data_IF_687183667489
#
_entry.id   IF_687183667489
#
_cell.length_a   1.000
_cell.length_b   1.000
_cell.length_c   1.000
_cell.angle_alpha   90.00
_cell.angle_beta   90.00
_cell.angle_gamma   90.00
#
_symmetry.space_group_name_H-M   'P 1'
#
loop_
_entity.id
_entity.type
_entity.pdbx_description
1 polymer ?
#
# COMPACT_ATOMS: atom_id res chain seq x y z
N UNK A 1 18.77 23.34 10.90
CA UNK A 1 18.14 22.18 10.36
C UNK A 1 16.90 22.55 9.70
N UNK A 2 17.03 22.45 8.51
CA UNK A 2 16.34 23.17 7.33
C UNK A 2 15.11 21.81 7.09
N UNK A 3 13.38 21.68 7.47
CA UNK A 3 12.68 20.64 6.63
C UNK A 3 12.38 21.32 5.31
N UNK A 4 13.22 20.27 4.65
CA UNK A 4 12.29 20.99 3.69
C UNK A 4 11.18 19.88 2.55
N UNK A 5 9.83 20.86 2.67
CA UNK A 5 8.67 20.35 2.29
C UNK A 5 8.54 20.04 0.86
N UNK A 6 8.92 18.96 0.22
CA UNK A 6 9.10 18.88 -1.64
C UNK A 6 7.63 19.38 -1.95
N UNK A 7 7.69 19.88 -2.81
CA UNK A 7 6.06 20.77 -3.74
C UNK A 7 5.38 19.24 -4.13
N UNK A 8 3.96 19.67 -3.97
CA UNK A 8 2.72 18.71 -4.37
C UNK A 8 3.06 17.82 -5.23
N UNK A 9 3.48 17.98 -6.58
CA UNK A 9 4.13 16.66 -7.32
C UNK A 9 4.88 15.82 -6.99
N UNK A 10 6.16 15.37 -5.86
CA UNK A 10 6.23 14.39 -5.85
C UNK A 10 5.35 13.40 -5.08
N UNK A 11 4.11 13.92 -4.21
CA UNK A 11 4.06 13.12 -3.27
C UNK A 11 3.10 11.77 -3.79
N UNK A 12 2.83 11.77 -5.58
CA UNK A 12 2.19 11.00 -5.74
C UNK A 12 1.90 9.52 -5.66
N UNK A 13 2.55 8.84 -4.70
CA UNK A 13 2.84 7.62 -4.84
C UNK A 13 2.74 6.40 -3.12
N UNK A 14 2.34 7.51 -2.12
CA UNK A 14 2.00 7.45 -0.92
C UNK A 14 0.79 7.90 -0.49
N UNK A 15 -0.23 7.65 -0.97
CA UNK A 15 -1.08 8.48 0.18
C UNK A 15 -1.31 7.27 0.89
N UNK A 16 -1.53 8.25 2.17
CA UNK A 16 -2.20 7.56 3.39
C UNK A 16 -3.35 7.32 3.71
N UNK A 17 -3.90 6.24 3.72
CA UNK A 17 -5.17 5.59 4.16
C UNK A 17 -5.47 4.61 5.13
N UNK A 18 -6.59 5.20 5.96
CA UNK A 18 -6.90 4.32 7.51
C UNK A 18 -6.68 2.88 6.99
N UNK A 19 -5.90 2.07 7.79
CA UNK A 19 -5.53 0.31 8.21
C UNK A 19 -6.10 -0.08 9.38
N UNK A 20 -7.76 -0.40 8.98
CA UNK A 20 -8.12 -1.85 9.69
C UNK A 20 -8.22 -3.05 9.41
N UNK A 21 -7.33 -3.46 8.47
CA UNK A 21 -7.41 -5.12 8.62
C UNK A 21 -6.10 -5.71 9.17
N UNK A 22 -6.13 -6.57 10.04
CA UNK A 22 -4.97 -6.88 11.06
C UNK A 22 -3.99 -8.02 10.01
N UNK A 23 -4.33 -8.44 9.29
CA UNK A 23 -3.15 -8.99 8.01
C UNK A 23 -2.44 -8.33 7.70
N UNK A 24 -3.24 -6.99 6.52
CA UNK A 24 -2.06 -6.19 6.01
C UNK A 24 -1.62 -5.09 7.20
N UNK A 25 -1.81 -5.23 8.35
CA UNK A 25 -1.34 -4.96 9.04
C UNK A 25 0.11 -4.93 9.96
N UNK A 26 0.24 -6.68 8.91
CA UNK A 26 2.09 -6.87 9.46
C UNK A 26 2.95 -6.39 8.60
N UNK A 27 3.05 -6.00 7.72
CA UNK A 27 3.65 -5.37 6.67
C UNK A 27 4.07 -4.05 6.16
N UNK A 28 2.44 -3.04 6.97
CA UNK A 28 2.54 -1.99 6.78
C UNK A 28 3.29 -1.49 8.27
N UNK A 29 3.29 -2.32 9.67
CA UNK A 29 3.66 -1.76 10.55
C UNK A 29 5.48 -2.36 10.28
N UNK A 30 5.74 -3.39 9.56
CA UNK A 30 7.04 -3.60 9.14
C UNK A 30 7.86 -2.52 8.70
N UNK A 31 7.03 -1.79 7.38
CA UNK A 31 7.46 -0.45 6.68
C UNK A 31 7.54 0.61 7.86
N UNK A 32 6.24 0.89 8.32
CA UNK A 32 6.49 2.07 9.54
C UNK A 32 7.77 1.99 10.50
N UNK A 33 7.75 0.87 11.27
CA UNK A 33 8.79 0.63 11.77
C UNK A 33 10.20 1.25 11.43
N UNK A 34 10.55 0.76 10.01
CA UNK A 34 11.65 0.97 9.55
C UNK A 34 11.80 2.39 9.06
N UNK A 35 10.93 3.08 8.78
CA UNK A 35 10.91 4.59 8.46
C UNK A 35 10.58 5.30 9.72
N UNK A 36 9.94 4.77 10.57
CA UNK A 36 10.51 5.53 12.13
C UNK A 36 11.72 5.21 13.07
N UNK A 37 12.37 4.43 12.56
CA UNK A 37 13.84 4.12 13.17
C UNK A 37 14.90 5.15 11.91
N UNK A 38 14.86 5.31 11.10
CA UNK A 38 15.41 6.43 9.81
C UNK A 38 14.75 7.58 10.40
N UNK A 39 13.86 8.40 10.86
CA UNK A 39 13.12 9.59 11.38
C UNK A 39 12.43 9.89 10.09
N UNK A 40 11.97 8.86 8.89
CA UNK A 40 11.31 9.57 8.35
C UNK A 40 9.85 9.75 7.96
N UNK A 41 9.25 9.75 8.97
CA UNK A 41 8.00 9.76 9.63
C UNK A 41 7.60 11.21 10.28
N UNK A 42 6.68 11.78 10.77
CA UNK A 42 6.17 12.46 11.36
C UNK A 42 5.49 11.46 12.25
N UNK A 43 4.80 12.22 13.64
CA UNK A 43 3.89 11.65 14.68
C UNK A 43 2.42 11.75 13.73
N UNK A 44 1.63 10.90 14.13
CA UNK A 44 0.68 10.36 13.57
C UNK A 44 0.53 8.72 12.70
N UNK A 45 -1.11 8.32 12.36
CA UNK A 45 -0.67 6.93 12.06
C UNK A 45 0.04 6.99 10.64
N UNK A 46 0.65 5.92 10.02
CA UNK A 46 1.25 5.27 8.92
C UNK A 46 0.37 4.62 8.42
N UNK A 47 0.29 4.91 7.12
CA UNK A 47 -0.71 3.57 6.48
C UNK A 47 -0.05 3.84 5.12
N UNK A 48 0.17 2.66 3.97
CA UNK A 48 0.22 2.63 2.69
C UNK A 48 -1.42 2.56 2.18
N UNK A 49 -1.74 3.96 1.66
CA UNK A 49 -3.13 3.70 0.15
C UNK A 49 -2.22 3.53 -1.04
N UNK A 50 -1.93 2.11 -1.58
CA UNK A 50 -1.44 1.78 -2.60
C UNK A 50 -2.67 1.41 -2.88
N UNK A 51 -3.48 2.31 -4.22
CA UNK A 51 -4.20 2.06 -5.05
C UNK A 51 -3.43 0.61 -5.98
N UNK A 52 -2.24 0.09 -6.23
CA UNK A 52 -1.74 -1.34 -6.46
C UNK A 52 -1.47 -1.94 -5.20
N UNK A 53 -2.28 -2.81 -4.08
CA UNK A 53 -2.64 -3.47 -3.42
C UNK A 53 -1.37 -4.78 -3.51
N UNK A 54 -0.94 -4.92 -4.28
CA UNK A 54 -0.72 -6.37 -5.27
C UNK A 54 1.11 -6.93 -5.09
N UNK A 55 1.58 -5.83 -4.21
CA UNK A 55 3.34 -6.22 -3.52
C UNK A 55 3.59 -5.63 -2.58
N UNK A 56 2.33 -5.40 -1.47
CA UNK A 56 2.57 -4.74 -0.42
C UNK A 56 3.74 -5.67 0.92
N UNK A 57 3.77 -7.12 0.79
CA UNK A 57 4.12 -7.79 1.67
C UNK A 57 5.99 -8.28 1.14
N UNK A 58 5.76 -7.74 0.02
CA UNK A 58 6.84 -8.10 -0.97
C UNK A 58 7.95 -6.75 -1.13
N UNK A 59 7.39 -5.45 -1.26
CA UNK A 59 7.60 -4.48 -0.74
C UNK A 59 8.10 -4.34 0.52
N UNK A 60 7.79 -4.74 1.89
CA UNK A 60 7.72 -4.27 3.15
C UNK A 60 9.41 -5.58 3.28
N UNK A 61 9.35 -6.75 3.08
CA UNK A 61 10.17 -7.51 2.92
C UNK A 61 11.52 -6.88 2.33
N UNK A 62 11.30 -5.79 1.29
CA UNK A 62 12.77 -5.20 0.49
C UNK A 62 13.21 -4.40 1.37
N UNK A 63 12.26 -3.18 2.07
CA UNK A 63 12.27 -2.20 2.64
C UNK A 63 12.91 -2.05 3.69
N UNK A 64 12.79 -3.63 4.10
CA UNK A 64 13.31 -3.83 5.51
C UNK A 64 14.72 -4.11 5.63
N UNK A 65 15.15 -4.41 3.98
CA UNK A 65 16.70 -4.62 3.82
C UNK A 65 17.24 -3.87 3.60
N UNK A 66 16.48 -2.33 2.96
CA UNK A 66 17.62 -0.95 2.89
C UNK A 66 18.21 -0.53 3.80
N UNK A 67 19.06 0.10 3.58
CA UNK A 67 19.47 0.79 4.62
C UNK A 67 18.79 2.66 4.41
N UNK A 68 18.84 3.11 5.37
CA UNK A 68 18.29 4.21 5.99
C UNK A 68 18.77 5.41 4.84
N UNK A 69 20.40 5.44 4.31
CA UNK A 69 20.83 5.96 3.20
C UNK A 69 20.16 5.86 1.92
N UNK A 70 20.05 4.43 1.97
CA UNK A 70 18.98 3.91 0.07
C UNK A 70 17.79 4.75 0.40
N UNK A 71 17.05 4.38 1.60
CA UNK A 71 15.90 4.52 1.55
C UNK A 71 15.62 6.59 0.92
N UNK A 72 16.26 7.11 1.81
CA UNK A 72 16.47 8.58 1.97
C UNK A 72 16.85 8.73 0.07
N UNK A 73 18.01 8.18 -0.38
CA UNK A 73 17.86 8.37 -1.30
C UNK A 73 16.41 8.30 -2.85
N UNK A 74 15.74 6.81 -2.14
CA UNK A 74 15.11 6.47 -3.29
C UNK A 74 13.75 7.41 -2.86
N UNK A 75 13.59 7.70 -1.84
CA UNK A 75 12.29 8.29 -1.40
C UNK A 75 12.24 10.35 -1.59
N UNK A 76 13.78 11.15 -1.56
CA UNK A 76 14.06 12.37 -1.62
C UNK A 76 14.26 12.68 -2.53
N UNK A 77 15.48 11.83 -4.07
CA UNK A 77 16.35 11.98 -5.07
C UNK A 77 15.70 12.09 -6.18
N UNK A 78 13.89 11.82 -6.64
CA UNK A 78 13.06 12.10 -7.71
C UNK A 78 13.99 10.46 -8.71
N UNK A 79 13.13 9.56 -8.92
CA UNK A 79 13.11 8.63 -9.29
C UNK A 79 12.61 7.72 -9.33
N UNK A 80 11.37 7.52 -8.76
CA UNK A 80 10.15 6.23 -7.85
C UNK A 80 9.88 5.07 -8.41
N UNK A 81 10.27 5.13 -10.28
CA UNK A 81 9.86 4.18 -10.73
C UNK A 81 11.33 2.94 -11.01
N UNK A 82 12.75 3.71 -9.93
CA UNK A 82 13.66 2.72 -10.89
C UNK A 82 13.96 2.05 -9.71
N UNK A 83 13.72 2.39 -8.10
CA UNK A 83 13.99 1.38 -7.16
C UNK A 83 12.53 0.41 -7.04
N UNK A 84 11.54 0.81 -7.32
CA UNK A 84 10.19 -0.03 -7.71
C UNK A 84 10.57 -1.29 -8.58
N UNK A 85 11.18 -1.04 -9.53
CA UNK A 85 11.63 -2.32 -10.51
C UNK A 85 12.40 -2.87 -9.77
N UNK A 86 13.44 -2.75 -9.36
CA UNK A 86 14.41 -3.43 -8.13
C UNK A 86 13.99 -4.21 -7.45
N UNK A 87 12.90 -3.52 -6.50
CA UNK A 87 12.68 -4.24 -5.40
C UNK A 87 11.44 -5.18 -6.34
N UNK A 88 10.91 -5.18 -7.01
CA UNK A 88 9.48 -5.55 -7.49
C UNK A 88 9.81 -6.66 -8.17
N UNK A 89 11.44 -7.09 -9.24
CA UNK A 89 11.93 -8.06 -9.70
C UNK A 89 11.96 -8.99 -9.02
N UNK A 90 11.91 -9.05 -7.63
CA UNK A 90 11.99 -10.23 -6.64
C UNK A 90 10.70 -10.15 -6.03
N UNK A 91 9.76 -9.61 -6.59
CA UNK A 91 8.69 -10.31 -6.11
C UNK A 91 7.33 -10.79 -6.94
N UNK A 92 8.45 -11.45 -8.35
CA UNK A 92 7.77 -12.24 -9.52
C UNK A 92 7.17 -13.53 -8.42
N UNK A 93 5.92 -13.85 -7.74
CA UNK A 93 5.59 -14.73 -7.41
C UNK A 93 4.59 -15.76 -8.42
N UNK A 94 5.16 -16.91 -7.57
CA UNK A 94 4.34 -18.21 -8.07
C UNK A 94 2.79 -17.85 -7.39
N UNK A 95 1.90 -17.78 -8.35
CA UNK A 95 0.10 -17.89 -7.80
C UNK A 95 -0.31 -18.73 -7.95
N UNK A 96 -1.13 -19.37 -7.44
CA UNK A 96 -2.01 -20.83 -7.67
C UNK A 96 -3.69 -20.29 -7.60
N UNK A 97 -3.95 -20.65 -8.58
CA UNK A 97 -5.52 -20.76 -8.75
C UNK A 97 -6.21 -21.54 -8.24
N UNK A 98 -7.40 -21.75 -8.04
CA UNK A 98 -8.42 -22.95 -7.39
C UNK A 98 -8.10 -24.13 -8.74
N UNK A 99 -8.04 -23.74 -9.92
CA UNK A 99 -7.64 -24.67 -10.89
C UNK A 99 -7.06 -25.82 -10.85
N UNK A 100 -5.82 -25.09 -10.03
CA UNK A 100 -4.73 -25.61 -9.79
C UNK A 100 -3.62 -24.63 -11.11
N UNK A 101 -3.86 -23.77 -11.68
CA UNK A 101 -2.99 -23.03 -12.92
C UNK A 101 -2.38 -22.03 -11.66
N UNK A 102 -1.21 -21.97 -12.39
CA UNK A 102 0.32 -21.22 -11.68
C UNK A 102 0.28 -19.81 -12.12
N UNK A 103 0.25 -18.27 -12.07
CA UNK A 103 0.33 -17.16 -12.65
C UNK A 103 1.58 -16.86 -12.03
N UNK A 104 2.35 -16.41 -13.03
CA UNK A 104 3.70 -15.67 -13.15
C UNK A 104 3.27 -14.09 -13.29
N UNK A 105 2.77 -13.44 -12.44
CA UNK A 105 2.13 -11.76 -12.63
C UNK A 105 2.09 -11.31 -11.02
N UNK A 106 2.59 -10.47 -10.94
CA UNK A 106 2.10 -9.95 -9.05
C UNK A 106 0.94 -9.51 -8.66
N UNK A 107 0.63 -10.55 -7.97
CA UNK A 107 -0.37 -10.54 -6.63
C UNK A 107 -1.60 -10.34 -7.33
N UNK A 108 -2.36 -11.33 -8.43
CA UNK A 108 -3.34 -11.44 -9.40
C UNK A 108 -4.54 -11.27 -8.07
N UNK A 109 -4.96 -11.42 -6.72
CA UNK A 109 -5.77 -11.72 -6.07
C UNK A 109 -6.93 -10.06 -5.95
N UNK A 110 -7.69 -10.07 -6.22
CA UNK A 110 -8.65 -9.00 -5.64
C UNK A 110 -7.95 -7.90 -6.61
N UNK A 111 -7.51 -7.88 -7.69
CA UNK A 111 -7.17 -6.23 -8.59
C UNK A 111 -8.09 -6.07 -9.44
N UNK A 112 -9.63 -6.88 -9.93
CA UNK A 112 -10.42 -6.26 -10.23
C UNK A 112 -10.13 -6.90 -12.41
N UNK A 113 -9.18 -7.75 -12.22
CA UNK A 113 -8.93 -8.59 -13.42
C UNK A 113 -8.87 -9.56 -12.93
N UNK A 114 -9.62 -10.87 -14.45
CA UNK A 114 -9.42 -11.87 -14.27
C UNK A 114 -8.20 -12.42 -14.90
N UNK A 115 -7.31 -12.95 -14.10
CA UNK A 115 -5.76 -13.62 -14.66
C UNK A 115 -5.97 -14.89 -14.54
N UNK A 116 -7.16 -15.52 -13.52
CA UNK A 116 -6.79 -16.98 -13.45
C UNK A 116 -8.16 -17.39 -14.48
N UNK A 117 -7.96 -18.27 -15.24
CA UNK A 117 -8.76 -18.91 -16.11
C UNK A 117 -10.75 -19.52 -15.27
N UNK A 118 -10.29 -19.57 -13.79
CA UNK A 118 -11.46 -19.98 -13.32
C UNK A 118 -11.75 -18.86 -12.26
N UNK A 119 -11.40 -17.50 -12.69
CA UNK A 119 -11.15 -16.28 -11.90
C UNK A 119 -11.64 -16.23 -10.47
N UNK A 120 -10.99 -17.35 -9.76
CA UNK A 120 -10.90 -17.77 -8.57
C UNK A 120 -10.25 -16.39 -7.42
N UNK A 121 -9.15 -15.94 -8.48
CA UNK A 121 -8.27 -14.75 -7.77
C UNK A 121 -9.34 -13.49 -7.50
N UNK A 122 -10.30 -13.42 -8.36
CA UNK A 122 -10.85 -12.27 -7.90
C UNK A 122 -12.71 -13.22 -7.34
N UNK A 123 -12.64 -14.33 -6.58
CA UNK A 123 -14.14 -14.80 -6.13
C UNK A 123 -14.88 -14.77 -4.41
N UNK A 124 -12.97 -14.12 -4.34
CA UNK A 124 -13.06 -14.18 -2.23
C UNK A 124 -12.34 -12.92 -1.39
N UNK A 125 -12.75 -11.99 -2.10
CA UNK A 125 -12.24 -10.69 -2.14
C UNK A 125 -12.98 -9.82 -0.85
N UNK A 126 -12.07 -9.18 0.16
CA UNK A 126 -12.47 -8.64 1.28
C UNK A 126 -13.51 -7.57 0.98
N UNK A 127 -14.32 -7.27 1.54
CA UNK A 127 -15.51 -6.16 1.49
C UNK A 127 -15.65 -5.33 2.99
N UNK A 128 -15.56 -4.28 2.38
CA UNK A 128 -16.14 -3.42 3.58
C UNK A 128 -17.86 -3.18 4.16
N UNK A 129 -18.64 -3.06 4.84
CA UNK A 129 -20.15 -2.63 5.04
C UNK A 129 -20.17 -1.61 5.46
N UNK A 130 -20.55 -0.73 5.14
CA UNK A 130 -21.19 0.33 4.69
C UNK A 130 -22.50 0.58 6.31
N UNK A 131 -22.72 1.60 6.66
CA UNK A 131 -23.47 2.03 7.78
C UNK A 131 -25.10 2.02 7.10
N UNK A 132 -24.97 2.34 6.18
CA UNK A 132 -26.27 2.01 5.32
C UNK A 132 -26.52 0.84 4.91
N UNK A 133 -25.56 -0.50 4.96
CA UNK A 133 -26.15 -1.83 4.84
C UNK A 133 -25.95 -2.29 3.30
N UNK A 134 -25.03 -1.18 2.27
CA UNK A 134 -24.88 -1.59 1.46
C UNK A 134 -23.05 -1.79 1.33
N UNK A 135 -22.31 -2.62 0.48
CA UNK A 135 -21.10 -3.42 0.77
C UNK A 135 -20.08 -2.69 -0.40
N UNK A 136 -18.89 -1.97 -0.24
CA UNK A 136 -18.00 -1.53 -1.10
C UNK A 136 -16.94 -2.53 -0.96
N UNK A 137 -16.10 -2.46 -2.01
CA UNK A 137 -14.68 -3.20 -2.26
C UNK A 137 -14.30 -3.17 -0.82
N UNK A 138 -12.86 -3.83 0.04
CA UNK A 138 -12.63 -3.11 1.08
C UNK A 138 -11.40 -1.70 1.09
N UNK A 139 -10.38 -2.27 -0.47
CA UNK A 139 -10.10 -1.58 -0.59
C UNK A 139 -10.78 0.24 -1.23
N UNK A 140 -12.20 0.43 -0.64
CA UNK A 140 -12.73 1.68 -0.69
C UNK A 140 -12.67 2.43 0.24
N UNK A 141 -12.46 2.11 1.53
CA UNK A 141 -12.15 2.17 3.08
C UNK A 141 -11.14 3.56 3.10
N UNK A 142 -11.72 4.33 3.25
CA UNK A 142 -10.50 5.74 3.52
C UNK A 142 -9.44 6.03 2.23
N UNK A 143 -10.00 5.73 1.51
CA UNK A 143 -9.28 6.45 -0.20
C UNK A 143 -9.71 7.38 -0.56
N UNK A 144 -9.88 8.63 -0.05
CA UNK A 144 -10.15 10.03 0.04
C UNK A 144 -11.53 10.28 -0.95
N UNK A 145 -12.78 8.93 -1.12
CA UNK A 145 -13.59 8.67 -2.51
C UNK A 145 -14.80 8.07 -1.57
N UNK A 146 -16.03 9.00 -1.44
CA UNK A 146 -17.35 8.69 -1.12
C UNK A 146 -17.40 7.26 -2.15
N UNK A 147 -17.30 5.80 -1.62
CA UNK A 147 -18.07 5.05 -2.32
C UNK A 147 -18.78 4.75 -1.91
N UNK A 148 -19.27 4.51 -0.35
CA UNK A 148 -20.61 3.76 0.20
C UNK A 148 -21.35 4.97 0.23
N UNK A 149 -22.84 5.24 -0.05
CA UNK A 149 -23.83 5.98 -0.76
C UNK A 149 -24.11 6.75 0.50
N UNK A 150 -23.13 6.37 1.93
CA UNK A 150 -23.50 7.26 3.01
C UNK A 150 -22.37 8.28 3.43
N UNK A 151 -21.48 7.99 2.28
CA UNK A 151 -20.22 8.14 3.01
C UNK A 151 -19.41 7.52 4.13
N UNK A 152 -19.69 6.57 4.98
CA UNK A 152 -19.02 5.59 6.41
C UNK A 152 -17.83 5.06 5.75
N UNK A 153 -17.62 4.95 4.47
CA UNK A 153 -16.45 4.27 4.15
C UNK A 153 -14.89 5.54 4.80
N UNK A 154 -15.85 7.01 4.65
CA UNK A 154 -14.81 7.85 4.68
C UNK A 154 -14.68 8.57 6.31
N UNK A 155 -15.25 7.89 7.16
CA UNK A 155 -15.51 8.40 8.35
C UNK A 155 -14.55 7.59 9.41
N UNK A 156 -14.41 8.73 10.07
CA UNK A 156 -12.83 8.12 11.36
C UNK A 156 -11.76 7.50 10.66
N UNK A 157 -11.47 7.62 9.62
CA UNK A 157 -10.08 7.80 8.74
C UNK A 157 -8.85 8.21 9.73
N UNK A 158 -7.94 7.19 10.72
CA UNK A 158 -7.19 7.89 11.15
C UNK A 158 -5.83 9.37 10.42
N UNK A 159 -5.84 9.94 11.66
CA UNK A 159 -4.64 10.81 11.24
C UNK A 159 -3.19 10.80 10.58
N UNK A 160 -2.98 11.11 9.37
CA UNK A 160 -2.06 10.40 8.60
C UNK A 160 -0.50 11.12 8.67
N UNK A 161 -0.16 9.91 9.20
CA UNK A 161 1.76 10.03 9.17
C UNK A 161 2.13 10.91 7.64
N UNK A 162 3.14 11.33 7.66
CA UNK A 162 3.98 12.06 6.73
C UNK A 162 4.83 11.95 5.94
N UNK A 163 5.49 11.33 4.87
CA UNK A 163 7.15 10.80 4.22
C UNK A 163 7.58 12.11 4.57
N UNK A 164 8.87 12.11 5.50
CA UNK A 164 9.63 13.27 5.71
C UNK A 164 11.29 13.16 5.03
N UNK A 165 11.49 13.73 4.35
CA UNK A 165 13.18 13.99 3.96
C UNK A 165 14.37 14.51 4.91
N UNK A 166 14.99 14.17 5.65
CA UNK A 166 15.53 14.59 6.35
C UNK A 166 17.05 14.28 5.83
N UNK A 167 18.09 15.51 5.02
CA UNK A 167 19.08 15.72 4.80
C UNK A 167 20.08 15.96 5.86
#
# INVERSE_FOLDING_TARGET
>A
MMIRFLSALVISIIFISGCETAEKQSSCRKIESKLRVCNMLTPGDFCLNLNDDVTLDCTAECIDKLSCGELTQYSCTTDLDDWKKECLSQCMGLWSCSNGEELTVPDPACDGFQDCMDGSDEMECPVFNCVDGSTVPLTSQCDGKSDCPDGSDEQNCPIQANLICIT
#
